data_IF_951442366234
#
_entry.id   IF_951442366234
#
_cell.length_a   1.000
_cell.length_b   1.000
_cell.length_c   1.000
_cell.angle_alpha   90.00
_cell.angle_beta   90.00
_cell.angle_gamma   90.00
#
_symmetry.space_group_name_H-M   'P 1'
#
loop_
_entity.id
_entity.type
_entity.pdbx_description
1 polymer ?
#
# COMPACT_ATOMS: atom_id res chain seq x y z
N UNK A 1 -44.59 -47.19 63.59
CA UNK A 1 -45.79 -45.59 63.55
C UNK A 1 -44.76 -45.18 62.26
N UNK A 2 -45.67 -45.04 61.14
CA UNK A 2 -44.99 -44.39 59.75
C UNK A 2 -45.77 -42.98 60.10
N UNK A 3 -45.18 -42.15 59.89
CA UNK A 3 -45.66 -40.68 59.76
C UNK A 3 -46.06 -40.39 58.93
N UNK A 4 -47.41 -39.91 58.71
CA UNK A 4 -48.16 -38.87 57.65
C UNK A 4 -47.40 -38.37 56.35
N UNK A 5 -46.97 -38.77 55.48
CA UNK A 5 -46.55 -37.55 54.37
C UNK A 5 -47.65 -36.86 54.27
N UNK A 6 -47.71 -35.74 54.58
CA UNK A 6 -48.38 -34.72 54.72
C UNK A 6 -48.14 -33.71 53.39
N UNK A 7 -48.77 -34.08 51.91
CA UNK A 7 -48.54 -33.88 50.65
C UNK A 7 -48.07 -32.05 50.52
N UNK A 8 -47.76 -31.70 50.93
CA UNK A 8 -47.01 -30.24 50.79
C UNK A 8 -47.64 -29.92 49.40
N UNK A 9 -48.23 -29.72 48.74
CA UNK A 9 -48.43 -28.23 47.72
C UNK A 9 -48.10 -27.16 47.61
N UNK A 10 -47.04 -27.18 47.12
CA UNK A 10 -46.51 -25.65 46.72
C UNK A 10 -47.30 -24.97 45.81
N UNK A 11 -47.57 -23.76 46.52
CA UNK A 11 -48.59 -22.58 46.26
C UNK A 11 -47.92 -22.38 44.77
N UNK A 12 -49.07 -22.33 43.32
CA UNK A 12 -48.43 -21.82 42.42
C UNK A 12 -47.93 -20.48 42.28
N UNK A 13 -47.85 -19.65 43.05
CA UNK A 13 -47.27 -18.17 42.92
C UNK A 13 -45.37 -18.25 43.13
N UNK A 14 -45.24 -19.38 43.91
CA UNK A 14 -43.97 -19.54 44.62
C UNK A 14 -43.00 -20.57 42.84
N UNK A 15 -43.84 -21.41 42.48
CA UNK A 15 -43.54 -21.89 41.04
C UNK A 15 -43.30 -20.61 40.15
N UNK A 16 -44.64 -20.12 40.20
CA UNK A 16 -44.24 -18.61 38.99
C UNK A 16 -43.16 -17.92 39.53
N UNK A 17 -42.77 -17.42 40.54
CA UNK A 17 -41.58 -16.71 41.08
C UNK A 17 -40.17 -17.47 40.61
N UNK A 18 -40.27 -18.90 40.85
CA UNK A 18 -39.13 -19.59 40.55
C UNK A 18 -38.96 -18.96 39.20
N UNK A 19 -39.47 -19.51 38.12
CA UNK A 19 -39.53 -19.39 37.35
C UNK A 19 -38.99 -18.24 36.48
N UNK A 20 -39.76 -17.27 37.00
CA UNK A 20 -39.37 -15.37 36.74
C UNK A 20 -38.14 -15.81 36.73
N UNK A 21 -37.20 -16.11 38.04
CA UNK A 21 -35.77 -15.54 38.71
C UNK A 21 -35.23 -16.26 37.52
N UNK A 22 -35.72 -17.28 37.10
CA UNK A 22 -34.49 -18.39 36.89
C UNK A 22 -34.40 -17.74 35.26
N UNK A 23 -35.75 -17.59 34.88
CA UNK A 23 -35.39 -16.54 33.22
C UNK A 23 -34.59 -15.56 33.13
N UNK A 24 -34.58 -14.32 34.41
CA UNK A 24 -33.85 -13.44 34.54
C UNK A 24 -32.44 -13.79 34.46
N UNK A 25 -32.05 -14.73 35.50
CA UNK A 25 -30.87 -15.73 35.85
C UNK A 25 -30.07 -15.86 34.24
N UNK A 26 -31.21 -16.26 33.23
CA UNK A 26 -30.47 -16.41 32.24
C UNK A 26 -30.04 -15.55 31.10
N UNK A 27 -30.52 -14.11 31.24
CA UNK A 27 -30.37 -13.27 30.39
C UNK A 27 -28.91 -12.67 30.33
N UNK A 28 -28.04 -12.81 31.18
CA UNK A 28 -26.45 -12.40 31.46
C UNK A 28 -25.69 -13.39 30.36
N UNK A 29 -25.71 -14.57 31.19
CA UNK A 29 -25.14 -15.72 30.26
C UNK A 29 -25.54 -15.33 28.44
N UNK A 30 -26.93 -15.61 27.88
CA UNK A 30 -27.45 -15.59 26.64
C UNK A 30 -27.16 -14.14 26.01
N UNK A 31 -26.50 -12.73 26.92
CA UNK A 31 -26.16 -11.97 25.99
C UNK A 31 -24.32 -11.71 26.18
N UNK A 32 -23.80 -12.57 26.78
CA UNK A 32 -22.31 -13.06 26.83
C UNK A 32 -22.26 -14.05 25.48
N UNK A 33 -22.87 -14.76 25.72
CA UNK A 33 -22.88 -15.56 24.60
C UNK A 33 -23.24 -14.76 23.12
N UNK A 34 -24.10 -14.18 22.93
CA UNK A 34 -24.37 -13.21 21.65
C UNK A 34 -23.42 -12.48 21.47
N UNK A 35 -22.70 -11.64 22.48
CA UNK A 35 -21.66 -11.04 22.27
C UNK A 35 -20.22 -11.29 22.22
N UNK A 36 -20.15 -13.09 22.35
CA UNK A 36 -18.61 -13.49 21.93
C UNK A 36 -19.20 -14.06 20.46
N UNK A 37 -20.41 -14.68 20.22
CA UNK A 37 -20.76 -15.11 18.43
C UNK A 37 -21.50 -14.08 17.82
N UNK A 38 -21.32 -13.02 17.86
CA UNK A 38 -22.16 -11.98 16.73
C UNK A 38 -20.69 -10.86 16.61
N UNK A 39 -20.97 -10.15 15.34
CA UNK A 39 -19.76 -9.49 15.33
C UNK A 39 -20.79 -7.58 15.22
N UNK A 40 -20.20 -6.63 15.75
CA UNK A 40 -20.72 -5.31 15.93
C UNK A 40 -20.29 -4.84 14.72
N UNK A 41 -21.24 -3.68 13.93
CA UNK A 41 -20.59 -2.66 13.25
C UNK A 41 -20.25 -0.99 13.78
N UNK A 42 -20.72 -1.48 15.36
CA UNK A 42 -20.43 -0.18 16.11
C UNK A 42 -19.27 -0.38 17.06
N UNK A 43 -18.25 0.37 16.87
CA UNK A 43 -17.30 0.57 18.09
C UNK A 43 -17.67 -0.06 19.32
N UNK A 44 -17.06 -1.24 20.18
CA UNK A 44 -17.42 -1.64 21.54
C UNK A 44 -17.77 -0.25 22.50
N UNK A 45 -18.26 -0.33 23.74
CA UNK A 45 -18.29 -0.08 24.27
C UNK A 45 -17.29 0.49 25.21
N UNK A 46 -16.99 1.99 25.21
CA UNK A 46 -15.41 2.52 26.25
C UNK A 46 -15.89 2.95 27.26
N UNK A 47 -15.37 2.14 28.28
CA UNK A 47 -16.25 2.32 29.47
C UNK A 47 -15.74 3.94 30.72
N UNK A 48 -14.38 3.58 30.19
CA UNK A 48 -13.22 4.45 30.65
C UNK A 48 -12.11 5.00 29.52
N UNK A 49 -12.72 6.64 29.09
CA UNK A 49 -12.12 6.87 27.81
C UNK A 49 -11.22 8.29 28.69
N UNK A 50 -10.41 7.99 29.21
CA UNK A 50 -9.83 9.48 29.80
C UNK A 50 -8.79 9.74 29.40
N UNK A 51 -7.36 8.11 29.03
CA UNK A 51 -6.33 8.44 28.20
C UNK A 51 -5.77 8.42 27.00
N UNK A 52 -7.28 7.71 26.71
CA UNK A 52 -7.38 6.82 25.20
C UNK A 52 -7.94 8.28 24.35
N UNK A 53 -8.64 9.41 24.69
CA UNK A 53 -9.24 10.47 23.91
C UNK A 53 -8.80 11.69 24.54
N UNK A 54 -6.89 11.96 24.50
CA UNK A 54 -6.62 13.23 25.06
C UNK A 54 -6.91 14.69 24.46
N UNK A 55 -7.03 15.28 25.04
CA UNK A 55 -6.79 16.92 24.67
C UNK A 55 -6.11 17.08 23.95
N UNK A 56 -5.15 16.45 22.98
CA UNK A 56 -4.23 17.09 22.31
C UNK A 56 -4.65 16.66 20.70
N UNK A 57 -4.25 17.30 19.55
CA UNK A 57 -4.25 16.68 18.04
C UNK A 57 -2.99 15.51 18.04
N UNK A 58 -3.56 14.11 17.47
CA UNK A 58 -2.14 13.43 16.74
C UNK A 58 -2.49 14.03 15.15
N UNK A 59 -1.37 13.61 14.53
CA UNK A 59 -1.16 13.40 12.94
C UNK A 59 -2.18 13.09 12.24
N UNK A 60 -2.60 13.46 11.39
CA UNK A 60 -3.74 13.02 10.40
C UNK A 60 -5.18 13.07 11.29
N UNK A 61 -5.51 13.57 12.39
CA UNK A 61 -6.29 13.62 13.25
C UNK A 61 -7.62 14.28 12.87
N UNK A 62 -8.96 14.44 13.18
CA UNK A 62 -9.74 15.59 12.96
C UNK A 62 -9.57 16.84 13.83
N UNK A 63 -9.88 17.82 13.53
CA UNK A 63 -9.84 19.02 14.31
C UNK A 63 -10.88 20.26 13.87
N UNK A 64 -11.91 20.52 14.59
CA UNK A 64 -13.30 21.48 14.15
C UNK A 64 -12.52 22.77 14.22
N UNK A 65 -12.21 23.32 14.59
CA UNK A 65 -11.15 24.75 14.64
C UNK A 65 -11.11 24.94 13.64
N UNK A 66 -10.23 24.09 12.49
CA UNK A 66 -9.92 24.72 11.12
C UNK A 66 -11.31 24.79 10.15
N UNK A 67 -11.68 25.45 8.89
CA UNK A 67 -12.34 24.80 8.04
C UNK A 67 -12.52 23.57 7.36
N UNK A 68 -11.10 23.17 7.40
CA UNK A 68 -11.22 21.59 6.27
C UNK A 68 -10.82 20.60 7.51
N UNK A 69 -11.30 20.62 8.77
CA UNK A 69 -11.51 19.79 9.90
C UNK A 69 -10.11 19.33 10.03
N UNK A 70 -8.98 19.71 9.34
CA UNK A 70 -7.56 18.77 9.89
C UNK A 70 -6.85 19.03 10.87
N UNK A 71 -6.45 18.67 11.72
CA UNK A 71 -5.54 18.69 12.67
C UNK A 71 -4.02 19.48 11.67
N UNK A 72 -3.57 18.61 10.88
CA UNK A 72 -2.16 18.92 9.81
C UNK A 72 -2.79 19.86 9.32
N UNK A 73 -1.21 21.28 9.65
CA UNK A 73 -2.00 22.55 8.72
C UNK A 73 -0.65 22.33 7.21
N UNK A 74 -1.19 23.04 6.38
CA UNK A 74 0.12 22.72 5.93
C UNK A 74 1.71 23.88 6.01
N UNK A 75 2.97 23.99 5.41
CA UNK A 75 3.77 24.92 6.38
C UNK A 75 3.09 26.25 5.28
N UNK A 76 3.54 27.39 5.34
CA UNK A 76 3.80 28.40 4.49
C UNK A 76 4.66 28.33 3.40
N UNK A 77 4.20 28.99 2.24
CA UNK A 77 5.19 28.77 1.52
C UNK A 77 6.17 29.57 0.98
N UNK A 78 7.57 28.44 0.91
CA UNK A 78 8.94 29.07 0.68
C UNK A 78 9.91 29.01 2.32
N UNK A 79 9.09 28.32 3.44
CA UNK A 79 9.96 27.89 4.28
C UNK A 79 10.73 26.51 4.36
N UNK A 80 12.12 26.73 4.64
CA UNK A 80 12.69 25.42 4.55
C UNK A 80 13.24 25.75 6.23
N UNK A 81 13.03 24.21 6.59
CA UNK A 81 13.02 23.67 7.64
C UNK A 81 14.36 23.21 7.83
N UNK A 82 14.69 23.37 9.41
CA UNK A 82 16.47 23.22 9.67
C UNK A 82 17.09 21.81 9.14
N UNK A 83 17.88 21.73 8.35
CA UNK A 83 18.65 20.74 8.21
C UNK A 83 17.88 19.61 6.97
N UNK A 84 16.64 20.52 6.10
CA UNK A 84 16.19 20.06 5.01
C UNK A 84 16.69 21.18 3.42
N UNK A 85 17.83 21.62 4.00
CA UNK A 85 18.10 22.43 2.82
C UNK A 85 18.71 21.86 2.06
N UNK A 86 17.75 21.39 0.89
CA UNK A 86 18.32 20.95 -0.38
C UNK A 86 19.67 21.58 -1.34
N UNK A 87 20.49 21.66 -0.77
CA UNK A 87 21.75 22.42 -1.49
C UNK A 87 22.44 21.46 -3.02
N UNK A 88 22.29 20.04 -2.67
CA UNK A 88 23.22 19.90 -3.94
C UNK A 88 21.72 19.60 -4.91
N UNK A 89 22.02 20.04 -5.58
CA UNK A 89 20.66 20.32 -6.79
C UNK A 89 21.00 18.89 -7.63
N UNK A 90 22.09 18.15 -7.86
CA UNK A 90 21.88 16.90 -8.38
C UNK A 90 21.23 15.92 -7.97
N UNK A 91 21.34 15.67 -6.49
CA UNK A 91 21.07 14.79 -5.61
C UNK A 91 19.64 15.25 -5.47
N UNK A 92 18.92 16.09 -5.08
CA UNK A 92 17.58 16.76 -4.45
C UNK A 92 16.63 16.94 -5.95
N UNK A 93 17.27 17.30 -6.87
CA UNK A 93 16.78 18.54 -8.20
C UNK A 93 16.44 16.80 -9.23
N UNK A 94 17.71 16.69 -9.73
CA UNK A 94 18.37 15.72 -10.89
C UNK A 94 18.90 16.79 -11.86
N UNK A 95 18.80 18.19 -11.48
CA UNK A 95 19.58 18.80 -12.30
C UNK A 95 21.24 19.08 -12.42
N UNK A 96 21.67 19.47 -13.48
CA UNK A 96 23.68 20.28 -12.96
C UNK A 96 23.19 20.98 -14.08
N UNK A 97 23.32 22.45 -12.96
CA UNK A 97 22.65 23.33 -13.85
C UNK A 97 21.72 23.86 -14.19
N UNK A 98 21.34 24.60 -15.25
CA UNK A 98 20.32 24.55 -16.03
C UNK A 98 19.68 22.80 -17.08
N UNK A 99 20.60 22.24 -17.28
CA UNK A 99 20.54 20.95 -18.00
C UNK A 99 19.90 19.79 -16.93
N UNK A 100 19.15 18.68 -17.52
CA UNK A 100 19.14 17.28 -17.02
C UNK A 100 20.42 16.84 -16.48
N UNK A 101 20.69 16.04 -15.50
CA UNK A 101 21.77 15.14 -14.97
C UNK A 101 21.75 13.81 -15.85
N UNK A 102 22.52 14.07 -16.43
CA UNK A 102 22.99 12.84 -17.36
C UNK A 102 23.33 11.27 -16.47
N UNK A 103 23.93 11.60 -15.30
CA UNK A 103 24.50 10.48 -14.32
C UNK A 103 24.44 10.83 -12.76
N UNK A 104 24.89 9.85 -12.57
CA UNK A 104 23.98 9.40 -10.80
C UNK A 104 24.90 10.28 -9.83
N UNK A 105 24.38 11.04 -9.05
CA UNK A 105 25.13 12.07 -8.42
C UNK A 105 25.87 11.01 -7.48
N UNK A 106 27.28 12.05 -7.28
CA UNK A 106 28.74 11.33 -6.42
C UNK A 106 28.13 11.01 -5.30
N UNK A 107 27.41 10.96 -4.79
CA UNK A 107 26.83 9.99 -3.35
C UNK A 107 25.87 8.94 -3.19
N UNK A 108 25.37 8.59 -4.88
CA UNK A 108 24.66 7.35 -5.47
C UNK A 108 25.54 6.74 -5.35
N UNK A 109 25.34 5.46 -4.69
CA UNK A 109 26.55 4.53 -5.59
C UNK A 109 25.94 3.22 -5.98
N UNK A 110 26.18 3.24 -7.42
CA UNK A 110 25.00 2.26 -8.31
C UNK A 110 25.92 0.66 -7.93
N UNK A 111 25.14 -0.19 -7.05
CA UNK A 111 25.89 -1.47 -6.90
C UNK A 111 24.22 -2.42 -6.78
N UNK A 112 24.74 -3.57 -6.08
CA UNK A 112 23.28 -4.53 -6.23
C UNK A 112 22.65 -4.20 -5.30
N UNK A 113 22.47 -3.58 -4.12
CA UNK A 113 21.33 -3.38 -2.80
C UNK A 113 20.97 -2.30 -3.52
N UNK A 114 21.50 -1.56 -4.32
CA UNK A 114 20.37 0.08 -4.84
C UNK A 114 20.13 -0.79 -5.69
N UNK A 115 20.13 -1.49 -6.94
CA UNK A 115 19.31 -2.49 -7.56
C UNK A 115 18.09 -2.71 -6.87
N UNK A 116 18.24 -4.25 -5.77
CA UNK A 116 17.56 -4.50 -5.37
C UNK A 116 16.27 -3.21 -4.77
N UNK A 117 16.71 -2.45 -3.90
CA UNK A 117 16.22 -1.42 -3.26
C UNK A 117 15.50 -1.04 -4.27
N UNK A 118 15.48 -0.46 -5.50
CA UNK A 118 15.17 0.07 -6.66
C UNK A 118 13.93 -0.88 -7.10
N UNK A 119 14.59 -1.86 -7.43
CA UNK A 119 13.15 -3.62 -7.43
C UNK A 119 12.37 -3.56 -6.62
N UNK A 120 12.53 -3.57 -5.67
CA UNK A 120 11.12 -3.29 -4.55
C UNK A 120 10.20 -2.32 -4.43
N UNK A 121 11.20 -0.80 -4.73
CA UNK A 121 10.63 0.72 -5.00
C UNK A 121 9.62 0.32 -5.82
N UNK A 122 9.94 0.43 -7.17
CA UNK A 122 9.60 -0.49 -8.33
C UNK A 122 8.14 -1.09 -8.36
N UNK A 123 8.36 -2.31 -7.54
CA UNK A 123 7.50 -2.94 -7.23
C UNK A 123 6.28 -2.54 -6.84
N UNK A 124 6.66 -1.98 -5.74
CA UNK A 124 5.24 -1.07 -4.84
C UNK A 124 4.66 0.09 -5.48
N UNK A 125 5.28 1.14 -6.03
CA UNK A 125 4.65 2.00 -6.57
C UNK A 125 4.42 2.67 -8.15
N UNK A 126 5.41 1.46 -8.93
CA UNK A 126 5.12 1.63 -10.69
C UNK A 126 4.87 0.98 -11.29
N UNK A 127 5.18 -0.97 -10.94
CA UNK A 127 4.54 -1.50 -11.45
C UNK A 127 2.53 -1.85 -11.58
N UNK A 128 1.78 -1.40 -10.55
CA UNK A 128 0.77 -0.98 -11.06
C UNK A 128 -0.10 -0.51 -12.17
N UNK A 129 0.97 0.30 -12.66
CA UNK A 129 0.85 1.30 -14.00
C UNK A 129 1.24 0.64 -15.34
N UNK A 130 2.85 0.72 -14.64
CA UNK A 130 4.13 0.85 -15.86
C UNK A 130 4.44 -1.05 -16.34
N UNK A 131 3.75 -2.21 -15.76
CA UNK A 131 4.12 -3.43 -15.17
C UNK A 131 5.66 -4.02 -14.35
N UNK A 132 5.34 -5.07 -14.74
CA UNK A 132 7.05 -5.39 -14.01
C UNK A 132 8.02 -5.33 -15.03
N UNK A 133 7.68 -5.88 -16.39
CA UNK A 133 8.75 -5.10 -17.37
C UNK A 133 8.80 -4.19 -17.96
N UNK A 134 8.28 -3.14 -17.32
CA UNK A 134 8.07 -1.52 -17.97
C UNK A 134 7.32 -1.56 -18.85
N UNK A 135 6.72 -1.90 -19.85
CA UNK A 135 5.90 -1.99 -21.14
C UNK A 135 4.61 -1.59 -21.08
N UNK A 136 4.33 -0.66 -19.75
CA UNK A 136 2.80 -0.03 -19.32
C UNK A 136 1.80 -1.43 -19.87
N UNK A 137 2.11 -2.85 -19.32
CA UNK A 137 0.99 -3.26 -19.01
C UNK A 137 0.36 -3.91 -17.70
N UNK A 138 0.80 -2.52 -16.83
CA UNK A 138 0.43 -2.97 -15.43
C UNK A 138 -1.63 -3.00 -15.60
N UNK A 139 -1.90 -3.36 -14.49
CA UNK A 139 -3.27 -4.01 -13.74
C UNK A 139 -4.14 -2.11 -14.16
N UNK A 140 -3.64 -1.39 -13.99
CA UNK A 140 -4.56 0.01 -13.93
C UNK A 140 -5.27 0.27 -15.65
N UNK A 141 -3.83 0.27 -16.35
CA UNK A 141 -3.75 0.11 -17.65
C UNK A 141 -5.13 -1.06 -18.66
N UNK A 142 -4.28 -1.48 -18.07
CA UNK A 142 -5.66 -3.58 -18.55
C UNK A 142 -6.87 -2.90 -17.82
N UNK A 143 -7.63 -2.76 -16.89
CA UNK A 143 -8.23 -2.83 -16.30
C UNK A 143 -9.51 -1.42 -16.87
N UNK A 144 -8.62 -0.23 -16.96
CA UNK A 144 -9.07 1.03 -17.22
C UNK A 144 -9.47 0.72 -18.94
N UNK A 145 -8.51 0.14 -19.61
CA UNK A 145 -8.84 0.11 -21.36
C UNK A 145 -10.63 -1.00 -21.53
N UNK A 146 -10.96 -1.67 -20.39
CA UNK A 146 -12.47 -2.21 -20.95
C UNK A 146 -13.29 -1.28 -19.74
N UNK A 147 -13.00 -0.17 -19.34
CA UNK A 147 -13.84 0.53 -18.23
C UNK A 147 -14.80 1.50 -19.38
N UNK A 148 -16.12 2.38 -19.15
CA UNK A 148 -16.20 3.57 -19.08
C UNK A 148 -15.24 4.55 -18.93
N UNK A 149 -14.09 4.63 -18.02
CA UNK A 149 -13.51 5.93 -18.12
C UNK A 149 -12.48 6.34 -18.99
N UNK A 150 -12.35 5.11 -20.30
CA UNK A 150 -11.17 5.30 -21.22
C UNK A 150 -10.33 4.92 -20.59
N UNK A 151 -9.44 4.29 -21.93
CA UNK A 151 -7.71 3.97 -22.00
C UNK A 151 -7.08 4.87 -21.11
N UNK A 152 -6.31 4.56 -19.91
CA UNK A 152 -5.27 5.01 -19.35
C UNK A 152 -3.98 4.33 -20.32
N UNK A 153 -3.76 5.02 -21.14
CA UNK A 153 -2.11 5.00 -21.97
C UNK A 153 -0.56 4.88 -21.28
N UNK A 154 -0.08 4.29 -20.56
CA UNK A 154 0.77 4.13 -19.76
C UNK A 154 2.08 3.95 -21.22
N UNK A 155 3.26 4.50 -20.91
CA UNK A 155 4.53 4.83 -21.60
C UNK A 155 4.92 3.33 -21.24
N UNK A 156 5.67 2.87 -22.43
CA UNK A 156 6.71 1.65 -22.67
C UNK A 156 8.02 2.51 -22.17
N UNK A 157 8.81 1.90 -20.88
CA UNK A 157 10.27 2.46 -20.61
C UNK A 157 10.86 2.45 -21.74
N UNK A 158 10.77 0.90 -22.40
CA UNK A 158 12.09 0.86 -23.60
C UNK A 158 11.45 1.35 -24.69
N UNK A 159 10.56 1.65 -24.78
CA UNK A 159 10.20 2.89 -25.99
C UNK A 159 11.29 3.66 -26.71
N UNK A 160 11.98 3.97 -27.61
CA UNK A 160 12.41 5.56 -27.81
C UNK A 160 12.27 6.60 -26.98
N UNK A 161 11.18 7.17 -26.99
CA UNK A 161 10.73 8.20 -26.00
C UNK A 161 10.88 7.87 -24.42
N UNK A 162 10.89 6.69 -24.07
CA UNK A 162 11.19 6.42 -22.77
C UNK A 162 12.88 6.27 -22.66
N UNK A 163 13.42 5.98 -23.68
CA UNK A 163 15.15 6.07 -23.87
C UNK A 163 15.24 7.42 -23.53
N UNK A 164 15.06 8.81 -24.38
CA UNK A 164 15.38 9.63 -24.60
C UNK A 164 15.56 10.14 -23.13
N UNK A 165 14.80 9.83 -22.31
CA UNK A 165 14.81 10.92 -20.89
C UNK A 165 16.62 10.65 -19.97
N UNK A 166 17.06 11.52 -20.23
CA UNK A 166 18.07 11.84 -19.03
C UNK A 166 17.66 11.16 -17.77
N UNK A 167 18.94 10.78 -17.23
CA UNK A 167 18.62 9.85 -15.82
C UNK A 167 18.04 11.18 -14.53
N UNK A 168 18.46 12.28 -14.53
CA UNK A 168 18.08 13.55 -13.92
C UNK A 168 16.45 13.85 -13.91
N UNK A 169 15.93 13.66 -15.33
CA UNK A 169 14.73 14.07 -15.86
C UNK A 169 14.02 12.60 -15.28
N UNK A 170 14.14 11.18 -15.40
CA UNK A 170 13.73 10.16 -15.00
C UNK A 170 13.33 10.45 -13.19
N UNK A 171 14.38 11.30 -12.75
CA UNK A 171 14.41 11.47 -10.93
C UNK A 171 13.10 12.48 -10.61
N UNK A 172 13.04 13.18 -11.47
CA UNK A 172 11.95 14.41 -11.47
C UNK A 172 10.88 13.88 -11.91
N UNK A 173 10.62 13.67 -13.01
CA UNK A 173 9.26 12.59 -13.20
C UNK A 173 8.53 11.68 -12.25
N UNK A 174 9.71 11.23 -11.55
CA UNK A 174 9.22 10.35 -10.04
C UNK A 174 8.80 11.03 -9.50
N UNK A 175 9.13 12.37 -8.82
CA UNK A 175 8.96 13.35 -8.03
C UNK A 175 7.52 14.12 -8.02
N UNK A 176 7.79 14.86 -9.36
CA UNK A 176 6.68 16.16 -10.09
C UNK A 176 5.61 15.41 -10.99
N UNK A 177 5.90 14.26 -11.79
CA UNK A 177 5.13 13.94 -12.59
C UNK A 177 5.24 14.30 -13.55
N UNK A 178 4.57 13.33 -14.99
CA UNK A 178 4.47 13.97 -16.21
C UNK A 178 3.34 14.01 -17.08
N UNK A 179 2.79 14.84 -17.41
CA UNK A 179 1.51 14.97 -18.05
C UNK A 179 0.41 14.37 -17.21
N UNK A 180 -0.01 13.22 -17.37
CA UNK A 180 -1.02 12.38 -16.59
C UNK A 180 -0.64 11.57 -15.44
N UNK A 181 0.71 11.06 -15.37
CA UNK A 181 1.54 10.57 -14.19
C UNK A 181 1.18 11.76 -12.90
N UNK A 182 1.33 11.06 -11.95
CA UNK A 182 1.15 11.94 -10.48
C UNK A 182 2.15 11.50 -10.20
N UNK A 183 3.00 13.01 -9.23
CA UNK A 183 4.56 12.98 -8.78
C UNK A 183 4.07 12.50 -7.32
N UNK A 184 5.01 11.64 -7.12
CA UNK A 184 5.23 10.14 -5.73
C UNK A 184 6.37 11.17 -4.86
N UNK A 185 6.84 12.31 -4.35
CA UNK A 185 7.66 12.53 -3.94
C UNK A 185 7.36 12.79 -2.33
N UNK A 186 5.76 12.96 -1.97
CA UNK A 186 5.48 12.70 -1.31
C UNK A 186 5.11 11.44 -0.38
N UNK A 187 5.69 10.20 -0.95
CA UNK A 187 5.48 8.73 -0.43
C UNK A 187 7.00 8.35 -0.93
N UNK A 188 7.58 8.57 -1.97
CA UNK A 188 8.74 8.23 -2.03
C UNK A 188 10.36 9.11 -1.66
N UNK A 189 10.67 8.56 -0.93
CA UNK A 189 11.98 9.16 -0.19
C UNK A 189 12.95 9.96 -1.24
N UNK A 190 13.89 10.95 -1.55
CA UNK A 190 14.85 11.34 -2.53
C UNK A 190 15.91 10.09 -2.96
N UNK A 191 16.49 9.12 -1.94
CA UNK A 191 17.10 7.68 -2.20
C UNK A 191 16.68 6.95 -2.82
N UNK A 192 15.58 6.61 -2.29
CA UNK A 192 14.43 5.75 -2.95
C UNK A 192 14.13 6.10 -4.29
N UNK A 193 14.37 7.28 -4.52
CA UNK A 193 13.82 7.70 -6.49
C UNK A 193 15.18 7.37 -7.39
N UNK A 194 16.31 7.86 -6.45
CA UNK A 194 17.19 7.60 -7.39
C UNK A 194 17.68 6.04 -7.33
N UNK A 195 17.36 5.16 -6.61
CA UNK A 195 17.01 3.79 -6.59
C UNK A 195 15.73 3.10 -7.84
N UNK A 196 14.69 3.50 -7.53
CA UNK A 196 13.38 3.35 -8.65
C UNK A 196 14.46 3.73 -10.08
N UNK A 197 14.82 4.92 -10.23
CA UNK A 197 15.86 5.01 -11.63
C UNK A 197 17.09 4.10 -12.09
N UNK A 198 17.60 3.84 -11.06
CA UNK A 198 18.81 2.70 -11.16
C UNK A 198 17.86 1.59 -12.07
N UNK A 199 17.11 0.96 -10.95
CA UNK A 199 16.33 -0.29 -11.67
C UNK A 199 15.81 -0.10 -13.09
N UNK A 200 14.90 1.04 -13.35
CA UNK A 200 14.45 1.47 -14.60
C UNK A 200 15.31 1.25 -15.90
N UNK A 201 16.91 2.08 -15.75
CA UNK A 201 17.81 2.17 -16.13
C UNK A 201 18.15 0.68 -16.40
N UNK A 202 18.32 -0.50 -15.35
CA UNK A 202 18.71 -1.96 -15.52
C UNK A 202 17.61 -2.33 -16.74
N UNK A 203 16.16 -2.27 -16.50
CA UNK A 203 14.57 -2.51 -17.00
C UNK A 203 15.39 -2.58 -18.43
N UNK A 204 15.55 -1.09 -19.10
CA UNK A 204 16.03 -0.48 -19.97
C UNK A 204 17.37 -1.45 -20.82
N UNK A 205 18.41 -1.40 -19.67
CA UNK A 205 19.44 -2.01 -20.48
C UNK A 205 18.73 -3.84 -20.83
N UNK A 206 18.66 -3.80 -19.91
CA UNK A 206 18.19 -5.83 -20.03
C UNK A 206 17.23 -5.98 -21.92
N UNK A 207 16.47 -4.84 -21.83
CA UNK A 207 16.00 -5.36 -23.30
C UNK A 207 16.37 -4.49 -24.47
N UNK A 208 17.76 -4.10 -24.77
CA UNK A 208 18.45 -3.65 -25.46
C UNK A 208 19.76 -4.63 -25.76
N UNK A 209 20.09 -5.05 -24.55
CA UNK A 209 21.17 -6.14 -25.09
C UNK A 209 21.10 -6.96 -26.20
N UNK A 210 21.70 -7.36 -27.21
CA UNK A 210 21.61 -8.59 -27.90
C UNK A 210 22.64 -9.66 -27.26
N UNK A 211 21.78 -10.61 -26.78
CA UNK A 211 21.98 -12.19 -26.37
C UNK A 211 23.18 -12.27 -27.28
N UNK A 212 24.43 -11.86 -28.16
CA UNK A 212 25.40 -12.22 -28.48
C UNK A 212 26.84 -11.03 -27.55
N UNK A 213 26.34 -10.06 -26.75
CA UNK A 213 27.43 -9.88 -25.96
C UNK A 213 27.12 -10.40 -24.75
N UNK A 214 26.11 -10.76 -24.25
CA UNK A 214 26.27 -11.97 -22.79
C UNK A 214 27.82 -12.54 -23.06
N UNK A 215 28.63 -12.60 -22.17
CA UNK A 215 29.55 -13.23 -21.48
C UNK A 215 28.85 -14.71 -21.44
N UNK A 216 29.70 -15.69 -22.09
CA UNK A 216 29.29 -17.21 -22.12
C UNK A 216 29.19 -17.90 -20.52
N UNK A 217 29.16 -17.33 -19.80
CA UNK A 217 29.59 -17.62 -18.66
C UNK A 217 27.68 -17.24 -18.02
N UNK A 218 27.98 -16.04 -18.15
CA UNK A 218 26.09 -15.43 -17.94
C UNK A 218 25.23 -16.57 -18.92
N UNK A 219 25.73 -16.56 -19.64
CA UNK A 219 24.41 -16.81 -20.72
C UNK A 219 24.59 -18.56 -20.46
N UNK A 220 24.89 -19.25 -19.73
CA UNK A 220 25.19 -21.00 -19.46
C UNK A 220 24.32 -20.85 -18.15
N UNK A 221 24.43 -20.14 -17.39
CA UNK A 221 24.09 -19.39 -16.07
C UNK A 221 22.02 -19.28 -16.25
N UNK A 222 21.97 -18.54 -17.30
CA UNK A 222 20.97 -17.89 -17.85
C UNK A 222 19.60 -19.16 -18.22
N UNK A 223 20.61 -19.58 -19.13
CA UNK A 223 20.37 -21.09 -19.76
C UNK A 223 19.93 -22.16 -19.11
N UNK A 224 20.15 -21.83 -17.57
CA UNK A 224 20.46 -23.28 -16.73
C UNK A 224 19.20 -22.49 -15.55
N UNK A 225 19.11 -21.07 -15.47
CA UNK A 225 18.03 -21.06 -14.64
C UNK A 225 16.54 -21.59 -15.06
N UNK A 226 15.83 -22.38 -14.63
CA UNK A 226 14.59 -22.95 -14.56
C UNK A 226 13.45 -22.07 -15.29
N UNK A 227 12.62 -21.84 -16.02
CA UNK A 227 11.54 -20.68 -16.45
C UNK A 227 11.07 -20.32 -15.77
N UNK A 228 10.45 -19.09 -15.09
CA UNK A 228 9.40 -19.47 -14.39
C UNK A 228 8.22 -19.60 -15.09
N UNK A 229 7.34 -21.14 -14.65
CA UNK A 229 6.49 -21.39 -14.96
C UNK A 229 5.75 -20.24 -15.23
N UNK A 230 4.83 -20.14 -16.85
CA UNK A 230 3.78 -19.46 -16.94
C UNK A 230 2.70 -19.89 -16.66
N UNK A 231 2.32 -18.68 -15.64
CA UNK A 231 0.68 -19.44 -15.47
C UNK A 231 -0.53 -19.36 -16.46
N UNK A 232 -0.28 -19.62 -17.45
CA UNK A 232 -1.71 -20.32 -18.35
C UNK A 232 -2.14 -21.13 -17.28
N UNK A 233 -2.90 -20.54 -16.45
CA UNK A 233 -4.16 -21.42 -15.87
C UNK A 233 -5.12 -20.75 -15.48
N UNK A 234 -5.93 -19.78 -16.42
CA UNK A 234 -7.31 -19.38 -16.41
C UNK A 234 -8.36 -20.62 -16.25
N UNK A 235 -8.07 -21.35 -15.22
CA UNK A 235 -9.24 -22.23 -14.54
C UNK A 235 -10.16 -21.57 -13.55
N UNK A 236 -11.54 -21.71 -14.02
CA UNK A 236 -12.38 -21.61 -13.62
C UNK A 236 -13.11 -21.49 -11.77
N UNK A 237 -12.92 -20.55 -11.22
CA UNK A 237 -13.42 -19.88 -10.05
C UNK A 237 -15.00 -20.13 -10.35
N UNK A 238 -15.57 -21.25 -9.82
CA UNK A 238 -16.71 -21.62 -9.75
C UNK A 238 -16.77 -20.51 -8.40
N UNK A 239 -18.42 -19.91 -8.20
CA UNK A 239 -19.04 -19.04 -7.50
C UNK A 239 -18.97 -19.56 -5.99
N UNK A 240 -18.35 -19.61 -5.08
CA UNK A 240 -19.14 -20.65 -3.86
C UNK A 240 -19.87 -19.86 -3.28
N UNK A 241 -21.49 -19.92 -3.32
CA UNK A 241 -22.67 -19.69 -2.79
C UNK A 241 -22.29 -19.19 -1.20
N UNK A 242 -22.20 -18.64 -0.64
CA UNK A 242 -22.08 -17.77 0.19
C UNK A 242 -23.12 -17.81 1.37
N UNK A 243 -23.33 -18.61 2.62
CA UNK A 243 -24.64 -18.07 3.27
C UNK A 243 -24.35 -17.06 4.59
#
# INVERSE_FOLDING_TARGET
MTLPIKDTQVPGWIIGSIILVNMFLLIPPVLVAKARYSTSRTPRIHVFLDMDQQQKFKAQSANSFFRDNRAMRLPVPGTVARGELNADEHYYWGTNGDDWATTFPSQVKVNADLLARGEERYGIYCTPCHGISGHGDGLVPRRTAVSDYGAWLVTDLSSEKGLAHPIGELFNIIGYGINTMPGYRSQIPVEDRWAIVAHVKALQFSQSVDVAEIPAEEKQRLESMEKPSSSEDGSTATPEEGR
#
